data_IF_586742847110
#
_entry.id   IF_586742847110
#
_cell.length_a   1.000
_cell.length_b   1.000
_cell.length_c   1.000
_cell.angle_alpha   90.00
_cell.angle_beta   90.00
_cell.angle_gamma   90.00
#
_symmetry.space_group_name_H-M   'P 1'
#
loop_
_entity.id
_entity.type
_entity.pdbx_description
1 polymer ?
#
# COMPACT_ATOMS: atom_id res chain seq x y z
N UNK A 1 -13.54 51.57 -23.08
CA UNK A 1 -13.62 50.96 -22.51
C UNK A 1 -13.13 49.50 -23.01
N UNK A 2 -12.23 49.10 -22.71
CA UNK A 2 -11.34 47.77 -23.07
C UNK A 2 -11.47 46.85 -22.17
N UNK A 3 -11.87 45.64 -22.82
CA UNK A 3 -12.16 44.24 -22.19
C UNK A 3 -10.92 43.69 -21.43
N UNK A 4 -10.59 43.59 -20.39
CA UNK A 4 -9.30 42.88 -20.21
C UNK A 4 -10.00 41.30 -20.14
N UNK A 5 -9.54 40.54 -21.29
CA UNK A 5 -9.71 38.92 -21.71
C UNK A 5 -8.68 38.28 -20.37
N UNK A 6 -9.30 37.87 -19.61
CA UNK A 6 -8.72 37.22 -18.17
C UNK A 6 -8.29 35.84 -19.25
N UNK A 7 -7.53 36.03 -19.55
CA UNK A 7 -6.75 34.35 -20.35
C UNK A 7 -6.37 33.50 -19.00
N UNK A 8 -7.89 32.34 -19.63
CA UNK A 8 -7.75 31.30 -18.68
C UNK A 8 -6.82 30.57 -18.12
N UNK A 9 -6.52 30.15 -17.08
CA UNK A 9 -4.99 28.80 -17.03
C UNK A 9 -5.19 28.29 -17.71
N UNK A 10 -4.65 26.80 -18.30
CA UNK A 10 -4.39 25.48 -19.18
C UNK A 10 -5.10 24.79 -18.33
N UNK A 11 -6.66 24.60 -18.89
CA UNK A 11 -6.77 23.39 -18.20
C UNK A 11 -6.53 21.91 -18.13
N UNK A 12 -6.16 21.25 -16.76
CA UNK A 12 -5.12 20.34 -17.12
C UNK A 12 -5.70 19.32 -17.53
N UNK A 13 -5.12 18.26 -17.93
CA UNK A 13 -6.05 16.90 -18.22
C UNK A 13 -6.56 16.44 -17.52
N UNK A 14 -7.66 15.80 -17.51
CA UNK A 14 -8.18 15.21 -16.26
C UNK A 14 -7.04 14.02 -15.63
N UNK A 15 -6.43 13.03 -16.61
CA UNK A 15 -5.58 12.22 -16.54
C UNK A 15 -4.70 13.26 -15.37
N UNK A 16 -3.97 14.00 -16.13
CA UNK A 16 -3.02 14.58 -15.14
C UNK A 16 -3.24 15.43 -14.01
N UNK A 17 -4.16 15.92 -13.91
CA UNK A 17 -5.10 16.39 -12.47
C UNK A 17 -5.35 14.86 -11.62
N UNK A 18 -5.77 13.81 -11.83
CA UNK A 18 -5.41 12.70 -10.93
C UNK A 18 -4.16 12.57 -10.47
N UNK A 19 -3.38 11.91 -11.17
CA UNK A 19 -1.65 11.66 -11.04
C UNK A 19 -1.79 12.89 -9.85
N UNK A 20 -1.83 14.25 -9.82
CA UNK A 20 -0.97 15.18 -9.50
C UNK A 20 -1.45 14.78 -7.69
N UNK A 21 -3.30 15.15 -7.89
CA UNK A 21 -4.09 14.90 -6.82
C UNK A 21 -3.36 13.35 -5.55
N UNK A 22 -3.37 12.25 -6.52
CA UNK A 22 -2.96 11.17 -6.10
C UNK A 22 -1.82 11.17 -5.32
N UNK A 23 -0.44 11.67 -5.86
CA UNK A 23 0.68 12.45 -5.28
C UNK A 23 0.57 13.00 -4.19
N UNK A 24 -0.01 13.81 -4.07
CA UNK A 24 -0.42 14.77 -3.12
C UNK A 24 -0.87 14.23 -1.83
N UNK A 25 -2.04 13.58 -2.24
CA UNK A 25 -2.35 12.65 -1.37
C UNK A 25 -1.54 11.20 -0.59
N UNK A 26 -0.89 10.51 -1.43
CA UNK A 26 0.13 9.61 -0.95
C UNK A 26 1.62 10.52 -0.15
N UNK A 27 1.65 11.68 -0.60
CA UNK A 27 2.86 12.19 0.08
C UNK A 27 2.48 12.44 1.79
N UNK A 28 0.95 13.00 1.97
CA UNK A 28 0.33 13.72 3.29
C UNK A 28 0.26 11.76 4.08
N UNK A 29 -0.56 10.99 3.21
CA UNK A 29 -0.92 9.96 3.88
C UNK A 29 0.40 9.19 4.27
N UNK A 30 1.50 9.10 3.55
CA UNK A 30 2.89 7.94 4.19
C UNK A 30 3.07 8.75 5.25
N UNK A 31 3.27 9.90 5.36
CA UNK A 31 3.80 10.63 6.46
C UNK A 31 2.71 10.29 7.75
N UNK A 32 1.82 10.44 7.83
CA UNK A 32 1.01 9.78 8.90
C UNK A 32 1.24 8.30 9.02
N UNK A 33 1.12 7.73 8.18
CA UNK A 33 1.32 6.27 8.39
C UNK A 33 2.86 5.91 8.84
N UNK A 34 3.49 6.99 8.83
CA UNK A 34 4.90 6.28 9.33
C UNK A 34 4.88 7.30 10.89
N UNK A 35 4.32 8.36 11.52
CA UNK A 35 4.19 8.21 12.97
C UNK A 35 2.88 6.82 12.88
N UNK A 36 2.21 6.42 12.64
CA UNK A 36 1.28 5.52 13.51
C UNK A 36 2.29 3.73 13.61
N UNK A 37 3.05 4.28 12.59
CA UNK A 37 4.17 2.70 12.76
C UNK A 37 5.25 2.79 13.54
N UNK A 38 5.66 4.19 13.93
CA UNK A 38 6.48 4.59 14.93
C UNK A 38 6.04 4.05 16.02
N UNK A 39 5.17 4.66 16.23
CA UNK A 39 3.95 4.51 17.92
C UNK A 39 3.84 3.02 17.67
N UNK A 40 3.73 1.98 17.02
CA UNK A 40 3.62 0.71 16.92
C UNK A 40 4.60 -0.03 16.77
N UNK A 41 6.14 0.26 16.93
CA UNK A 41 7.17 -0.16 16.85
C UNK A 41 7.57 -0.77 15.86
N UNK A 42 6.86 0.02 13.98
CA UNK A 42 7.10 -1.20 13.13
C UNK A 42 7.61 -0.26 12.00
N UNK A 43 8.22 -0.94 10.96
CA UNK A 43 9.07 -0.74 9.65
C UNK A 43 7.68 -0.53 8.44
N UNK A 44 7.50 0.41 7.52
CA UNK A 44 6.91 0.13 6.49
C UNK A 44 7.18 -0.66 5.89
N UNK A 45 8.41 -1.67 5.80
CA UNK A 45 8.23 -2.95 5.06
C UNK A 45 7.81 -3.67 5.78
N UNK A 46 7.43 -4.13 7.15
CA UNK A 46 6.82 -5.06 7.96
C UNK A 46 5.02 -4.75 7.55
N UNK A 47 4.70 -3.65 7.89
CA UNK A 47 3.82 -3.48 7.92
C UNK A 47 3.01 -4.13 6.14
N UNK A 48 3.80 -3.37 5.05
CA UNK A 48 3.71 -3.71 4.18
C UNK A 48 3.62 -5.35 3.57
N UNK A 49 4.41 -5.94 4.00
CA UNK A 49 4.72 -7.14 4.15
C UNK A 49 3.35 -7.83 4.68
N UNK A 50 2.91 -7.78 6.02
CA UNK A 50 1.83 -7.94 6.59
C UNK A 50 0.62 -8.04 5.61
N UNK A 51 -0.07 -7.05 5.13
CA UNK A 51 -0.94 -6.46 4.31
C UNK A 51 -0.94 -7.25 3.30
N UNK A 52 0.29 -7.51 2.25
CA UNK A 52 0.56 -8.67 1.12
C UNK A 52 -0.14 -10.10 1.87
N UNK A 53 0.50 -10.38 3.13
CA UNK A 53 -0.13 -11.70 3.65
C UNK A 53 -1.64 -11.86 3.87
N UNK A 54 -2.19 -11.07 4.05
CA UNK A 54 -3.40 -10.63 4.67
C UNK A 54 -4.90 -11.23 3.04
N UNK A 55 -4.04 -10.30 1.78
CA UNK A 55 -4.38 -11.07 0.38
C UNK A 55 -4.09 -12.38 0.22
N UNK A 56 -3.51 -13.35 1.00
CA UNK A 56 -3.59 -14.40 0.92
C UNK A 56 -4.19 -15.30 2.08
N UNK A 57 -5.20 -14.57 2.96
CA UNK A 57 -5.68 -15.25 4.24
C UNK A 57 -5.24 -15.60 4.97
N UNK A 58 -4.09 -15.12 5.15
CA UNK A 58 -2.91 -15.03 6.75
C UNK A 58 -1.90 -16.30 6.61
N UNK A 59 -2.06 -17.22 5.64
CA UNK A 59 -1.09 -18.35 4.90
C UNK A 59 -0.91 -18.80 3.86
N UNK A 60 0.26 -18.77 3.15
CA UNK A 60 0.69 -18.94 2.14
C UNK A 60 1.64 -20.11 1.73
N UNK A 61 2.31 -20.41 0.63
CA UNK A 61 3.55 -21.01 0.31
C UNK A 61 4.17 -19.96 0.55
N UNK A 62 5.33 -20.05 1.24
CA UNK A 62 6.74 -19.64 1.18
C UNK A 62 6.96 -18.85 0.30
N UNK A 63 7.37 -19.95 -0.96
CA UNK A 63 8.45 -18.79 -2.52
C UNK A 63 7.17 -18.57 -3.02
N UNK A 64 6.13 -18.58 -2.94
CA UNK A 64 4.54 -18.27 -4.01
C UNK A 64 4.49 -16.29 -3.36
N UNK A 65 4.35 -16.81 -1.76
CA UNK A 65 4.71 -15.82 -0.63
C UNK A 65 5.64 -14.70 -0.95
N UNK A 66 6.86 -15.64 -1.21
CA UNK A 66 8.09 -13.97 -1.72
C UNK A 66 8.49 -13.80 -2.54
N UNK A 67 7.62 -14.50 -4.14
CA UNK A 67 7.60 -13.92 -5.39
C UNK A 67 6.39 -12.63 -5.77
N UNK A 68 5.17 -12.98 -4.64
CA UNK A 68 4.40 -11.85 -5.02
C UNK A 68 4.86 -10.87 -4.06
N UNK A 69 5.74 -10.80 -2.95
CA UNK A 69 6.28 -9.80 -1.80
C UNK A 69 7.00 -9.24 -3.11
N UNK A 70 8.02 -9.81 -3.63
CA UNK A 70 9.31 -9.01 -4.31
C UNK A 70 8.35 -7.94 -5.33
N UNK A 71 7.73 -8.71 -6.27
CA UNK A 71 6.89 -8.26 -7.23
C UNK A 71 6.14 -6.65 -7.33
N UNK A 72 5.85 -6.91 -5.78
CA UNK A 72 4.42 -5.99 -4.69
C UNK A 72 5.47 -4.57 -4.44
N UNK A 73 6.27 -5.31 -3.89
CA UNK A 73 7.45 -3.84 -3.27
C UNK A 73 8.23 -3.33 -4.43
N UNK A 74 8.72 -4.32 -5.49
CA UNK A 74 9.46 -4.01 -6.64
C UNK A 74 11.46 -4.25 -5.65
N UNK A 75 11.31 -5.71 -5.21
CA UNK A 75 12.43 -6.02 -4.52
C UNK A 75 12.98 -6.89 -5.73
N UNK A 76 13.83 -7.70 -5.65
CA UNK A 76 14.68 -8.94 -6.28
C UNK A 76 13.83 -10.33 -4.59
N UNK A 77 14.29 -11.28 -5.93
CA UNK A 77 14.44 -12.25 -4.86
C UNK A 77 14.28 -12.52 -3.75
N UNK A 78 15.64 -12.25 -3.35
CA UNK A 78 16.77 -12.62 -2.35
C UNK A 78 16.08 -11.52 -1.20
N UNK A 79 15.82 -10.63 -1.77
CA UNK A 79 15.45 -9.38 -0.70
C UNK A 79 14.25 -9.65 -0.16
N UNK A 80 13.56 -10.11 -0.66
CA UNK A 80 12.04 -10.48 -0.50
C UNK A 80 12.27 -12.03 0.50
N UNK A 81 13.01 -12.60 -0.02
CA UNK A 81 13.26 -13.44 1.12
C UNK A 81 13.64 -13.29 2.14
N UNK A 82 14.63 -12.27 2.56
CA UNK A 82 15.77 -12.06 3.22
C UNK A 82 14.41 -11.23 4.53
N UNK A 83 13.46 -10.30 3.65
CA UNK A 83 12.06 -9.95 4.35
C UNK A 83 11.35 -10.70 5.15
N UNK A 84 11.16 -11.95 4.53
CA UNK A 84 10.19 -12.92 4.72
C UNK A 84 11.21 -13.41 6.36
N UNK A 85 12.17 -13.69 5.82
CA UNK A 85 12.87 -14.73 6.99
C UNK A 85 13.07 -13.92 8.56
N UNK A 86 13.71 -12.30 8.34
CA UNK A 86 12.95 -11.48 9.30
C UNK A 86 12.32 -11.42 9.88
N UNK A 87 10.82 -11.35 9.28
CA UNK A 87 9.91 -11.29 9.83
C UNK A 87 9.18 -12.80 10.65
N UNK A 88 10.28 -13.66 10.09
CA UNK A 88 9.79 -15.29 10.95
C UNK A 88 10.57 -15.14 12.27
N UNK A 89 11.63 -14.64 11.90
CA UNK A 89 12.68 -14.24 13.33
C UNK A 89 12.58 -13.48 13.81
N UNK A 90 11.66 -12.74 13.68
CA UNK A 90 10.94 -11.57 14.65
C UNK A 90 10.01 -11.91 15.62
N UNK A 91 9.42 -13.08 15.41
CA UNK A 91 8.12 -14.17 15.49
C UNK A 91 6.78 -12.98 15.08
N UNK A 92 6.97 -12.82 14.01
CA UNK A 92 5.19 -11.61 13.18
C UNK A 92 5.01 -12.49 12.64
N UNK A 93 5.60 -13.74 11.83
CA UNK A 93 5.36 -14.42 11.03
C UNK A 93 5.84 -16.00 11.69
N UNK A 94 5.76 -17.12 11.23
CA UNK A 94 5.73 -18.51 11.68
C UNK A 94 5.90 -19.21 10.12
N UNK A 95 7.13 -19.88 10.33
CA UNK A 95 7.46 -20.94 9.04
C UNK A 95 7.14 -22.27 9.68
N UNK A 96 6.11 -23.03 9.14
CA UNK A 96 6.02 -24.80 9.24
C UNK A 96 6.20 -25.20 7.97
N UNK A 97 7.15 -26.15 7.56
CA UNK A 97 7.84 -26.67 6.90
C UNK A 97 7.81 -26.18 4.94
N UNK A 98 6.84 -25.73 4.04
CA UNK A 98 7.07 -24.96 3.22
C UNK A 98 6.03 -23.72 3.39
N UNK A 99 4.89 -23.71 4.32
CA UNK A 99 4.12 -22.91 4.81
C UNK A 99 4.41 -21.74 5.58
N UNK A 100 4.06 -20.34 5.04
CA UNK A 100 4.21 -19.19 6.08
C UNK A 100 3.13 -18.34 6.03
N UNK A 101 2.77 -18.24 7.40
CA UNK A 101 1.98 -17.82 8.25
C UNK A 101 2.03 -16.38 8.97
N UNK A 102 0.96 -15.39 9.13
CA UNK A 102 1.21 -14.47 10.15
C UNK A 102 1.00 -15.29 11.62
N UNK A 103 1.80 -14.44 12.53
CA UNK A 103 1.56 -15.37 13.79
C UNK A 103 0.94 -14.70 14.92
N UNK A 104 0.39 -15.14 16.07
CA UNK A 104 -0.32 -14.18 17.13
C UNK A 104 0.42 -12.81 17.21
N UNK A 105 1.52 -12.72 17.49
CA UNK A 105 2.37 -11.34 17.51
C UNK A 105 1.94 -10.83 16.28
N UNK A 106 2.23 -10.90 15.19
CA UNK A 106 1.95 -10.24 14.36
C UNK A 106 0.80 -9.66 13.73
N UNK A 107 -0.17 -10.66 14.48
CA UNK A 107 -1.32 -10.19 14.00
C UNK A 107 -2.19 -9.22 15.42
N UNK A 108 -1.86 -8.92 16.29
CA UNK A 108 -1.75 -7.88 17.53
C UNK A 108 -1.00 -6.69 17.06
N UNK A 109 0.53 -6.95 16.27
CA UNK A 109 0.69 -5.61 16.19
C UNK A 109 -0.05 -4.46 14.58
N UNK A 110 -0.40 -5.88 13.65
CA UNK A 110 -1.33 -5.53 12.51
C UNK A 110 -2.84 -5.14 13.09
N UNK A 111 -3.38 -5.33 14.36
CA UNK A 111 -4.54 -4.94 14.54
C UNK A 111 -4.12 -3.15 15.39
N UNK A 112 -3.17 -3.02 16.36
CA UNK A 112 -2.82 -1.99 16.92
C UNK A 112 -2.16 -1.18 16.03
N UNK A 113 -1.79 -1.17 14.72
CA UNK A 113 -1.55 -0.35 13.23
C UNK A 113 -3.01 0.03 12.72
N UNK A 114 -3.76 -0.87 12.61
CA UNK A 114 -5.47 -0.30 12.43
C UNK A 114 -5.64 0.48 13.15
N UNK A 115 -5.66 0.24 14.36
CA UNK A 115 -6.93 1.25 15.29
C UNK A 115 -5.93 2.31 15.22
N UNK A 116 -4.65 2.63 15.09
CA UNK A 116 -3.71 3.81 15.19
C UNK A 116 -4.31 4.66 13.90
N UNK A 117 -4.02 3.71 12.82
CA UNK A 117 -4.71 4.50 11.77
C UNK A 117 -6.13 5.19 11.50
N UNK A 118 -6.87 4.06 12.08
CA UNK A 118 -8.50 4.09 12.36
C UNK A 118 -8.56 5.50 13.37
N UNK A 119 -7.73 5.81 14.09
CA UNK A 119 -8.13 7.07 15.09
C UNK A 119 -7.61 7.97 14.95
N UNK A 120 -6.49 8.24 13.96
CA UNK A 120 -5.99 9.31 13.31
C UNK A 120 -6.66 9.80 12.18
N UNK A 121 -7.37 8.81 11.47
CA UNK A 121 -8.17 9.27 10.48
C UNK A 121 -9.94 9.56 10.11
N UNK A 122 -9.98 9.20 11.76
CA UNK A 122 -11.48 9.11 11.70
C UNK A 122 -11.86 11.06 11.73
N UNK A 123 -11.50 11.81 12.04
CA UNK A 123 -11.75 12.85 11.66
C UNK A 123 -11.63 13.39 9.67
N UNK A 124 -11.15 12.85 9.76
CA UNK A 124 -10.58 13.06 8.24
C UNK A 124 -12.09 12.36 7.34
N UNK A 125 -12.42 10.85 7.76
CA UNK A 125 -13.49 10.34 7.19
C UNK A 125 -14.69 11.33 7.50
N UNK A 126 -15.14 11.22 8.25
CA UNK A 126 -16.14 11.96 9.17
C UNK A 126 -16.43 13.08 8.51
N UNK A 127 -15.81 13.57 7.51
CA UNK A 127 -16.37 15.11 6.70
C UNK A 127 -16.35 14.68 5.26
N UNK A 128 -16.08 13.11 4.90
CA UNK A 128 -16.29 12.86 3.62
C UNK A 128 -17.35 12.00 3.31
N UNK A 129 -18.01 12.72 2.42
CA UNK A 129 -19.41 11.86 1.49
C UNK A 129 -19.26 10.08 1.67
N UNK A 130 -19.64 9.10 1.94
CA UNK A 130 -19.26 7.80 2.11
C UNK A 130 -19.79 7.22 0.61
N UNK A 131 -20.71 8.00 -0.34
CA UNK A 131 -20.81 7.53 -1.87
C UNK A 131 -19.36 8.63 -3.11
N UNK A 132 -18.85 9.47 -2.14
CA UNK A 132 -17.43 9.39 -3.01
C UNK A 132 -16.74 8.81 -2.37
N UNK A 133 -16.14 8.51 -1.16
CA UNK A 133 -15.23 7.58 -0.83
C UNK A 133 -15.23 6.18 -1.85
N UNK A 134 -16.42 5.79 -1.71
CA UNK A 134 -16.85 4.37 -2.38
C UNK A 134 -16.11 4.51 -4.06
N UNK A 135 -16.50 5.71 -4.92
CA UNK A 135 -16.45 5.65 -5.90
C UNK A 135 -15.25 6.28 -6.28
N UNK A 136 -14.11 7.35 -5.20
CA UNK A 136 -13.34 6.96 -5.22
C UNK A 136 -12.27 5.67 -5.55
N UNK A 137 -12.64 4.65 -4.34
CA UNK A 137 -12.01 3.66 -4.03
C UNK A 137 -12.10 2.59 -4.58
N UNK A 138 -13.27 3.11 -5.97
CA UNK A 138 -13.87 1.86 -7.22
C UNK A 138 -12.97 2.75 -8.40
N UNK A 139 -12.58 3.90 -8.76
CA UNK A 139 -12.00 4.72 -9.83
C UNK A 139 -10.12 4.09 -9.36
N UNK A 140 -9.79 4.02 -8.19
CA UNK A 140 -8.78 4.33 -8.04
C UNK A 140 -7.98 2.64 -8.43
N UNK A 141 -9.02 1.91 -7.64
CA UNK A 141 -8.65 0.09 -7.82
C UNK A 141 -8.77 -0.11 -9.47
N UNK A 142 -9.70 0.49 -10.11
CA UNK A 142 -9.50 0.05 -11.85
C UNK A 142 -8.17 0.55 -12.15
N UNK A 143 -7.97 2.10 -12.07
CA UNK A 143 -6.86 2.46 -12.49
C UNK A 143 -5.52 1.79 -12.39
N UNK A 144 -5.66 1.45 -10.82
CA UNK A 144 -4.70 0.61 -10.66
C UNK A 144 -4.37 -0.67 -11.27
N UNK A 145 -5.73 -1.12 -11.45
CA UNK A 145 -5.73 -2.67 -12.53
C UNK A 145 -5.05 -2.35 -13.80
N UNK A 146 -5.97 -1.23 -14.46
CA UNK A 146 -5.27 -0.92 -16.06
C UNK A 146 -3.98 -0.61 -16.48
N UNK A 147 -3.59 -0.20 -15.08
CA UNK A 147 -1.95 0.69 -15.16
C UNK A 147 -0.90 -0.59 -14.80
N UNK A 148 -1.01 -1.46 -14.29
CA UNK A 148 -0.47 -3.20 -14.55
C UNK A 148 -0.14 -3.67 -15.45
N UNK A 149 -1.31 -3.68 -16.37
CA UNK A 149 -0.90 -4.15 -18.15
C UNK A 149 -0.58 -3.46 -18.47
N UNK A 150 -0.26 -2.51 -18.42
CA UNK A 150 0.76 -1.82 -18.64
C UNK A 150 2.08 -1.48 -18.71
N UNK A 151 2.87 -2.15 -17.58
CA UNK A 151 3.78 -2.29 -16.87
C UNK A 151 4.20 -3.41 -18.46
N UNK A 152 5.67 -3.58 -18.72
CA UNK A 152 6.61 -4.44 -20.01
C UNK A 152 6.50 -5.79 -18.71
N UNK A 153 6.18 -6.83 -19.43
CA UNK A 153 6.45 -7.69 -18.82
C UNK A 153 8.18 -7.75 -18.66
N UNK A 154 8.50 -7.69 -17.30
CA UNK A 154 9.87 -8.03 -16.72
C UNK A 154 10.97 -9.00 -17.94
N UNK A 155 11.60 -8.28 -18.50
CA UNK A 155 12.35 -9.03 -19.16
C UNK A 155 12.77 -10.03 -19.00
N UNK A 156 12.17 -10.99 -19.43
CA UNK A 156 13.02 -12.58 -18.60
C UNK A 156 14.50 -12.49 -18.02
N UNK A 157 14.72 -12.87 -17.22
CA UNK A 157 16.46 -13.43 -16.71
C UNK A 157 16.83 -13.60 -17.88
N UNK A 158 17.88 -12.87 -18.07
CA UNK A 158 19.54 -13.28 -18.70
C UNK A 158 20.51 -13.51 -18.05
#
# INVERSE_FOLDING_TARGET
MTETRTEGAPAIPVGMAIGQVVGQAETVLTKLLARVLAEAGATRETYLAMQRMLVHGDEAGRDAYVRDLGDWLDLDLWSAGELADSLVSEGLFRLAHETIRLAPAGAELRERIRRGIGDLMAPVWEQLDPADVETTVRTLRRVTTLARDLRPAADGAR
#
